data_IF_088300434566
#
_entry.id   IF_088300434566
#
_cell.length_a   1.000
_cell.length_b   1.000
_cell.length_c   1.000
_cell.angle_alpha   90.00
_cell.angle_beta   90.00
_cell.angle_gamma   90.00
#
_symmetry.space_group_name_H-M   'P 1'
#
loop_
_entity.id
_entity.type
_entity.pdbx_description
1 polymer ?
#
# COMPACT_ATOMS: atom_id res chain seq x y z
N UNK A 1 11.95 11.39 11.11
CA UNK A 1 11.17 11.57 9.98
C UNK A 1 9.94 10.11 9.48
N UNK A 2 8.15 11.42 10.32
CA UNK A 2 7.14 10.47 9.91
C UNK A 2 6.83 9.49 8.64
N UNK A 3 7.23 8.29 8.68
CA UNK A 3 6.79 7.28 7.39
C UNK A 3 5.22 7.27 7.44
N UNK A 4 4.62 7.69 6.25
CA UNK A 4 3.27 8.04 5.97
C UNK A 4 2.79 6.84 5.28
N UNK A 5 1.68 5.74 5.50
CA UNK A 5 1.55 4.71 5.11
C UNK A 5 -0.24 5.40 4.42
N UNK A 6 0.03 5.37 2.65
CA UNK A 6 -1.29 6.08 2.24
C UNK A 6 -1.96 4.75 1.41
N UNK A 7 -3.46 4.18 1.43
CA UNK A 7 -3.90 3.44 0.46
C UNK A 7 -4.24 4.07 -0.43
N UNK A 8 -3.91 3.88 -2.51
CA UNK A 8 -4.82 4.45 -3.43
C UNK A 8 -5.12 3.59 -4.05
N UNK A 9 -6.27 3.39 -4.66
CA UNK A 9 -7.11 3.20 -5.62
C UNK A 9 -6.64 3.64 -6.94
N UNK A 10 -6.39 2.11 -7.60
CA UNK A 10 -5.75 2.51 -9.35
C UNK A 10 -7.26 1.99 -10.28
N UNK A 11 -7.87 2.74 -10.75
CA UNK A 11 -8.74 2.79 -11.54
C UNK A 11 -8.43 2.65 -13.01
N UNK A 12 -9.03 1.71 -13.77
CA UNK A 12 -8.76 2.31 -15.37
C UNK A 12 -7.51 1.96 -15.92
N UNK A 13 -7.07 2.94 -16.70
CA UNK A 13 -5.59 2.81 -16.88
C UNK A 13 -4.38 2.95 -15.96
N UNK A 14 -4.75 3.28 -14.91
CA UNK A 14 -3.87 2.94 -13.61
C UNK A 14 -3.68 1.80 -13.07
N UNK A 15 -4.54 0.80 -13.72
CA UNK A 15 -4.25 -0.67 -12.87
C UNK A 15 -3.42 -1.36 -14.26
N UNK A 16 -2.25 -2.17 -13.41
CA UNK A 16 -1.14 -2.42 -14.61
C UNK A 16 -1.48 -4.06 -15.15
N UNK A 17 -1.27 -4.13 -16.48
CA UNK A 17 -1.84 -4.96 -17.18
C UNK A 17 -2.14 -6.14 -17.33
N UNK A 18 -1.53 -6.82 -15.90
CA UNK A 18 -1.46 -8.34 -15.43
C UNK A 18 -2.91 -8.47 -15.26
N UNK A 19 -3.49 -7.35 -13.95
CA UNK A 19 -4.79 -7.32 -13.47
C UNK A 19 -5.48 -6.91 -14.34
N UNK A 20 -5.61 -6.05 -15.64
CA UNK A 20 -6.55 -5.77 -16.14
C UNK A 20 -6.98 -6.92 -17.37
N UNK A 21 -5.34 -7.85 -17.45
CA UNK A 21 -5.87 -9.40 -18.19
C UNK A 21 -6.31 -9.88 -17.55
N UNK A 22 -6.29 -10.29 -15.83
CA UNK A 22 -7.56 -10.50 -15.39
C UNK A 22 -8.87 -10.74 -15.16
N UNK A 23 -9.03 -9.25 -15.70
CA UNK A 23 -10.51 -8.79 -15.87
C UNK A 23 -10.58 -7.57 -14.83
N UNK A 24 -9.99 -7.37 -13.84
CA UNK A 24 -9.74 -6.58 -12.97
C UNK A 24 -9.77 -5.16 -13.38
N UNK A 25 -10.74 -4.34 -12.83
CA UNK A 25 -11.43 -2.92 -13.41
C UNK A 25 -10.87 -1.95 -12.46
N UNK A 26 -10.23 -2.36 -11.17
CA UNK A 26 -10.04 -1.41 -9.55
C UNK A 26 -8.92 -2.29 -8.97
N UNK A 27 -8.15 -1.58 -8.67
CA UNK A 27 -6.97 -2.15 -7.50
C UNK A 27 -6.69 -1.15 -6.67
N UNK A 28 -6.56 -1.58 -5.35
CA UNK A 28 -5.76 -1.29 -4.39
C UNK A 28 -4.11 -1.35 -4.68
N UNK A 29 -3.50 -0.17 -3.95
CA UNK A 29 -1.87 -0.22 -3.65
C UNK A 29 -1.46 0.73 -2.54
N UNK A 30 -1.01 0.06 -1.46
CA UNK A 30 0.18 0.66 -0.13
C UNK A 30 1.00 1.53 -1.03
N UNK A 31 1.14 2.87 -0.06
CA UNK A 31 2.18 3.52 -0.75
C UNK A 31 2.58 4.16 0.84
N UNK A 32 4.00 3.92 0.31
CA UNK A 32 4.78 4.37 2.13
C UNK A 32 5.71 5.62 1.40
N UNK A 33 5.56 6.29 2.40
CA UNK A 33 5.90 8.04 1.94
C UNK A 33 5.99 8.38 0.32
N UNK A 34 4.73 7.92 -0.44
CA UNK A 34 4.30 8.46 -1.36
C UNK A 34 5.07 7.03 -2.68
N UNK A 35 5.69 6.48 -2.43
CA UNK A 35 6.24 5.22 -3.11
C UNK A 35 5.24 4.34 -2.87
N UNK A 36 5.51 2.96 -4.15
CA UNK A 36 4.24 1.97 -3.76
C UNK A 36 5.37 1.09 -3.59
N UNK A 37 4.74 0.43 -2.25
CA UNK A 37 5.44 -0.61 -1.34
C UNK A 37 4.34 -1.70 -1.13
N UNK A 38 4.59 -2.77 -2.20
CA UNK A 38 4.15 -3.77 -2.33
C UNK A 38 2.88 -4.14 -3.68
N UNK A 39 2.00 -5.41 -3.57
CA UNK A 39 1.60 -5.58 -4.13
C UNK A 39 0.22 -4.90 -4.80
N UNK A 40 -0.39 -5.04 -5.54
CA UNK A 40 -1.97 -4.60 -5.68
C UNK A 40 -2.69 -6.09 -5.39
N UNK A 41 -3.61 -5.28 -4.42
CA UNK A 41 -4.73 -6.28 -3.64
C UNK A 41 -5.79 -5.73 -4.57
N UNK A 42 -6.10 -6.94 -4.76
CA UNK A 42 -8.05 -7.36 -5.19
C UNK A 42 -9.23 -6.86 -4.40
N UNK A 43 -8.78 -6.28 -3.27
CA UNK A 43 -9.78 -6.01 -2.28
C UNK A 43 -9.43 -4.49 -0.97
N UNK A 44 -9.96 -3.59 -0.85
CA UNK A 44 -9.35 -2.83 0.01
C UNK A 44 -9.31 -3.09 1.29
N UNK A 45 -9.95 -4.25 1.77
CA UNK A 45 -9.92 -4.71 3.47
C UNK A 45 -8.64 -5.24 3.04
N UNK A 46 -8.23 -6.15 2.28
CA UNK A 46 -6.51 -6.69 2.91
C UNK A 46 -5.41 -5.40 2.37
N UNK A 47 -5.69 -4.32 1.32
CA UNK A 47 -5.06 -3.14 1.10
C UNK A 47 -4.64 -2.42 2.97
N UNK A 48 -5.97 -2.30 3.67
CA UNK A 48 -6.01 -1.94 5.03
C UNK A 48 -5.32 -2.87 5.98
N UNK A 49 -5.73 -4.05 5.78
CA UNK A 49 -4.50 -4.92 6.91
C UNK A 49 -3.14 -4.65 6.77
N UNK A 50 -3.11 -4.47 5.45
CA UNK A 50 -1.88 -4.36 5.09
C UNK A 50 -1.01 -2.89 5.40
N UNK A 51 -1.84 -1.95 5.13
CA UNK A 51 -1.36 -0.54 5.76
C UNK A 51 -1.49 -0.52 7.36
N UNK A 52 -2.17 -1.29 8.11
CA UNK A 52 -2.35 -1.07 9.62
C UNK A 52 -0.68 -2.54 9.65
N UNK A 53 -0.52 -3.44 9.31
CA UNK A 53 0.93 -4.00 9.41
C UNK A 53 2.06 -3.34 9.05
N UNK A 54 2.01 -2.51 7.76
CA UNK A 54 3.14 -1.53 7.56
C UNK A 54 3.00 -0.18 8.90
N UNK A 55 2.06 0.43 9.45
CA UNK A 55 2.18 1.08 10.43
C UNK A 55 2.55 0.70 11.56
N UNK A 56 2.32 -0.22 12.03
CA UNK A 56 2.60 -1.07 13.15
C UNK A 56 4.26 -1.59 13.07
N UNK A 57 4.69 -1.87 11.81
CA UNK A 57 5.95 -1.90 11.89
C UNK A 57 6.83 -0.65 12.00
N UNK A 58 6.35 0.42 10.74
CA UNK A 58 6.95 1.71 10.97
C UNK A 58 7.00 2.45 12.38
N UNK A 59 6.08 2.11 13.42
CA UNK A 59 5.78 2.44 14.56
C UNK A 59 6.93 2.07 15.61
N UNK A 60 7.05 0.40 15.01
CA UNK A 60 8.31 -0.37 15.88
C UNK A 60 10.08 -0.23 15.49
N UNK A 61 9.71 0.05 13.92
CA UNK A 61 10.94 0.43 13.29
C UNK A 61 11.26 1.79 13.46
N UNK A 62 10.77 2.33 14.29
CA UNK A 62 10.70 4.04 14.98
C UNK A 62 11.52 3.48 16.94
N UNK A 63 12.07 2.81 16.46
CA UNK A 63 13.58 3.11 18.17
C UNK A 63 14.05 4.46 17.17
N UNK A 64 13.16 5.54 18.45
CA UNK A 64 14.38 5.85 18.86
C UNK A 64 16.04 6.48 18.62
N UNK A 65 15.99 7.52 17.20
CA UNK A 65 17.52 7.62 17.07
C UNK A 65 17.80 8.70 18.52
N UNK A 66 18.02 7.99 19.38
CA UNK A 66 18.79 8.58 20.63
C UNK A 66 18.76 7.26 22.02
N UNK A 67 19.89 6.80 21.55
CA UNK A 67 20.68 6.56 22.68
C UNK A 67 21.66 6.74 22.37
#
# INVERSE_FOLDING_TARGET
MQSKVDVAVMIGSGVPACLRATGQSVCWVVLLNGERRGTAFSSRDEAEECRAAWLAQLNAESPDSLH
#
